data_IF_879250195336
#
_entry.id   IF_879250195336
#
_cell.length_a   1.000
_cell.length_b   1.000
_cell.length_c   1.000
_cell.angle_alpha   90.00
_cell.angle_beta   90.00
_cell.angle_gamma   90.00
#
_symmetry.space_group_name_H-M   'P 1'
#
loop_
_entity.id
_entity.type
_entity.pdbx_description
1 polymer ?
#
# COMPACT_ATOMS: atom_id res chain seq x y z
N UNK A 1 7.02 20.98 1.65
CA UNK A 1 5.47 20.72 1.03
C UNK A 1 4.81 19.48 1.59
N UNK A 2 3.40 19.79 0.96
CA UNK A 2 2.89 18.88 0.70
C UNK A 2 1.75 19.02 -0.86
N UNK A 3 1.58 17.56 -1.32
CA UNK A 3 0.87 17.49 -2.57
C UNK A 3 -0.18 16.07 -2.12
N UNK A 4 -1.38 16.88 -2.21
CA UNK A 4 -2.62 16.01 -2.30
C UNK A 4 -3.51 15.63 -3.29
N UNK A 5 -3.14 14.30 -3.71
CA UNK A 5 -3.71 13.82 -5.13
C UNK A 5 -4.74 12.71 -5.44
N UNK A 6 -6.05 13.23 -5.27
CA UNK A 6 -7.21 12.62 -4.54
C UNK A 6 -7.91 12.26 -6.11
N UNK A 7 -8.04 10.60 -6.30
CA UNK A 7 -8.73 10.44 -7.23
C UNK A 7 -8.71 10.97 -8.88
N UNK A 8 -7.28 10.61 -8.30
CA UNK A 8 -6.40 11.21 -9.96
C UNK A 8 -5.76 10.70 -10.80
N UNK A 9 -5.32 9.75 -10.24
CA UNK A 9 -4.09 8.49 -10.65
C UNK A 9 -4.99 7.60 -11.45
N UNK A 10 -5.97 6.80 -10.82
CA UNK A 10 -6.68 6.19 -11.74
C UNK A 10 -7.35 6.63 -12.89
N UNK A 11 -7.46 7.84 -13.47
CA UNK A 11 -7.73 8.42 -14.75
C UNK A 11 -6.69 9.14 -15.37
N UNK A 12 -5.04 9.02 -14.89
CA UNK A 12 -4.31 9.26 -15.70
C UNK A 12 -4.22 8.27 -16.80
N UNK A 13 -3.30 8.88 -18.12
CA UNK A 13 -3.66 8.10 -19.67
C UNK A 13 -1.91 7.64 -18.97
N UNK A 14 -1.06 8.21 -18.52
CA UNK A 14 0.02 7.71 -18.02
C UNK A 14 0.63 8.13 -16.46
N UNK A 15 0.03 6.89 -15.47
CA UNK A 15 0.21 7.65 -14.02
C UNK A 15 1.65 7.84 -13.58
N UNK A 16 2.76 6.75 -14.69
CA UNK A 16 3.97 7.28 -14.37
C UNK A 16 4.69 8.52 -14.52
N UNK A 17 4.03 8.88 -15.86
CA UNK A 17 4.86 10.43 -16.25
C UNK A 17 3.63 11.64 -15.27
N UNK A 18 2.59 11.05 -15.10
CA UNK A 18 1.98 12.12 -13.85
C UNK A 18 3.18 11.64 -12.75
N UNK A 19 3.00 10.37 -12.33
CA UNK A 19 4.23 11.17 -10.78
C UNK A 19 5.76 11.48 -11.07
N UNK A 20 5.82 11.37 -11.99
CA UNK A 20 7.46 11.65 -12.99
C UNK A 20 7.16 13.27 -12.39
N UNK A 21 5.93 13.87 -12.78
CA UNK A 21 5.71 15.50 -12.85
C UNK A 21 5.62 15.79 -11.36
N UNK A 22 4.95 14.78 -10.62
CA UNK A 22 4.61 15.55 -9.18
C UNK A 22 5.72 15.20 -8.45
N UNK A 23 6.85 14.51 -8.78
CA UNK A 23 7.74 14.51 -8.65
C UNK A 23 9.08 15.74 -8.51
N UNK A 24 8.67 16.05 -9.94
CA UNK A 24 9.75 17.29 -10.12
C UNK A 24 9.31 18.83 -9.74
N UNK A 25 7.65 18.69 -9.55
CA UNK A 25 6.91 20.12 -8.97
C UNK A 25 7.60 20.07 -7.60
N UNK A 26 7.16 18.75 -6.73
CA UNK A 26 7.24 18.78 -5.12
C UNK A 26 9.14 19.37 -4.86
N UNK A 27 8.98 20.24 -4.09
CA UNK A 27 10.12 20.26 -3.15
C UNK A 27 10.98 19.10 -2.54
N UNK A 28 12.48 19.26 -2.63
CA UNK A 28 13.24 18.33 -1.73
C UNK A 28 12.65 17.49 -0.08
N UNK A 29 12.76 16.43 -0.11
CA UNK A 29 11.48 15.66 1.09
C UNK A 29 10.19 16.23 1.01
N UNK A 30 9.81 16.81 0.20
CA UNK A 30 8.21 16.86 0.07
C UNK A 30 7.77 15.63 0.30
N UNK A 31 6.56 15.40 0.55
CA UNK A 31 5.58 14.80 0.67
C UNK A 31 4.16 14.37 0.04
N UNK A 32 4.00 13.10 -1.30
CA UNK A 32 2.76 13.12 -1.55
C UNK A 32 1.68 12.86 -1.18
N UNK A 33 0.70 12.64 -0.75
CA UNK A 33 -0.50 11.82 -0.46
C UNK A 33 -1.18 11.52 -1.63
N UNK A 34 -1.56 10.24 -1.67
CA UNK A 34 -2.36 9.83 -3.20
C UNK A 34 -3.63 9.16 -2.16
N UNK A 35 -4.61 9.09 -2.53
CA UNK A 35 -5.96 8.72 -2.36
C UNK A 35 -6.37 7.78 -3.90
N UNK A 36 -6.66 6.37 -4.00
CA UNK A 36 -6.91 5.44 -5.03
C UNK A 36 -8.34 4.48 -4.61
N UNK A 37 -9.14 4.82 -5.87
CA UNK A 37 -9.69 3.05 -5.60
C UNK A 37 -8.95 1.60 -5.58
N UNK A 38 -9.39 1.23 -4.12
CA UNK A 38 -8.69 0.02 -4.09
C UNK A 38 -9.23 -1.30 -5.27
N UNK A 39 -8.80 -1.53 -5.52
CA UNK A 39 -8.89 -2.92 -6.30
C UNK A 39 -9.33 -4.53 -5.49
N UNK A 40 -9.19 -4.41 -4.43
CA UNK A 40 -9.62 -5.08 -3.81
C UNK A 40 -11.05 -5.15 -3.47
N UNK A 41 -10.88 -3.92 -2.74
CA UNK A 41 -12.42 -2.89 -2.46
C UNK A 41 -14.12 -3.29 -3.38
N UNK A 42 -14.51 -3.71 -2.29
CA UNK A 42 -16.06 -4.18 -3.18
C UNK A 42 -16.81 -2.79 -4.21
N UNK A 43 -16.05 -1.20 -3.72
CA UNK A 43 -16.73 -0.49 -4.63
C UNK A 43 -15.82 -0.52 -5.66
N UNK A 44 -14.70 -0.92 -6.06
CA UNK A 44 -13.93 -1.08 -7.70
C UNK A 44 -14.87 -2.15 -8.34
N UNK A 45 -15.90 -3.14 -7.82
CA UNK A 45 -16.75 -4.04 -8.25
C UNK A 45 -17.80 -3.58 -8.90
N UNK A 46 -18.23 -2.36 -8.56
CA UNK A 46 -19.87 -1.70 -9.15
C UNK A 46 -19.58 -0.55 -10.35
N UNK A 47 -19.55 -0.76 -11.53
CA UNK A 47 -19.60 0.49 -12.46
C UNK A 47 -19.99 1.68 -12.01
N UNK A 48 -21.55 1.32 -11.35
CA UNK A 48 -22.61 2.78 -10.79
C UNK A 48 -21.56 4.09 -10.22
N UNK A 49 -20.48 3.26 -9.41
CA UNK A 49 -20.00 3.79 -8.02
C UNK A 49 -18.92 5.06 -8.57
N UNK A 50 -18.62 5.95 -8.49
CA UNK A 50 -17.37 7.03 -8.50
C UNK A 50 -16.11 5.82 -9.16
N UNK A 51 -16.27 4.41 -8.05
CA UNK A 51 -14.66 3.54 -7.96
C UNK A 51 -14.83 2.48 -8.62
N UNK A 52 -15.67 2.48 -9.75
CA UNK A 52 -15.77 1.53 -10.67
C UNK A 52 -15.19 1.83 -11.79
N UNK A 53 -14.88 3.35 -12.34
CA UNK A 53 -14.32 3.76 -13.18
C UNK A 53 -12.87 4.05 -13.14
N UNK A 54 -11.82 3.94 -14.10
CA UNK A 54 -10.61 4.09 -14.40
C UNK A 54 -9.84 2.75 -13.38
N UNK A 55 -8.37 2.84 -13.47
CA UNK A 55 -7.70 1.22 -13.47
C UNK A 55 -7.41 1.58 -11.91
N UNK A 56 -8.41 0.65 -10.95
CA UNK A 56 -7.97 0.93 -9.58
C UNK A 56 -6.95 -0.05 -9.09
N UNK A 57 -6.00 0.50 -8.09
CA UNK A 57 -4.71 -0.22 -7.91
C UNK A 57 -4.79 -0.96 -6.27
N UNK A 58 -4.04 -2.03 -6.24
CA UNK A 58 -3.83 -3.06 -5.47
C UNK A 58 -2.87 -2.02 -4.55
N UNK A 59 -2.49 -2.47 -3.71
CA UNK A 59 -0.97 -1.99 -2.48
C UNK A 59 0.10 -1.88 -3.37
N UNK A 60 0.42 -2.83 -3.62
CA UNK A 60 1.65 -4.10 -3.88
C UNK A 60 1.79 -3.11 -5.34
N UNK A 61 1.38 -2.76 -6.44
CA UNK A 61 0.98 -1.97 -7.68
C UNK A 61 1.22 -0.60 -7.30
N UNK A 62 0.78 0.13 -6.58
CA UNK A 62 0.60 1.88 -6.35
C UNK A 62 2.10 1.82 -5.81
N UNK A 63 2.53 0.85 -4.40
CA UNK A 63 3.72 1.12 -4.10
C UNK A 63 5.32 0.25 -5.07
N UNK A 64 4.79 0.18 -6.12
CA UNK A 64 5.68 -0.37 -7.20
C UNK A 64 5.98 0.86 -8.12
N UNK A 65 4.83 0.89 -8.69
CA UNK A 65 4.75 2.65 -9.83
C UNK A 65 5.40 3.83 -8.90
N UNK A 66 5.31 3.63 -7.53
CA UNK A 66 6.09 5.05 -6.41
C UNK A 66 7.76 4.71 -6.47
N UNK A 67 8.20 3.70 -6.29
CA UNK A 67 9.50 3.42 -6.34
C UNK A 67 10.11 3.65 -7.46
N UNK A 68 9.59 3.38 -8.68
CA UNK A 68 9.69 3.60 -9.83
C UNK A 68 9.99 4.85 -10.66
N UNK A 69 9.08 5.71 -9.54
CA UNK A 69 9.25 7.30 -9.87
C UNK A 69 9.92 7.78 -8.67
N UNK A 70 11.02 7.41 -8.21
CA UNK A 70 11.59 8.10 -6.97
C UNK A 70 11.08 8.40 -6.19
N UNK A 71 9.81 8.11 -5.67
CA UNK A 71 8.88 8.12 -4.46
C UNK A 71 9.27 6.65 -3.79
N UNK A 72 9.30 7.27 -2.30
CA UNK A 72 9.35 6.13 -1.16
C UNK A 72 8.22 6.29 -0.46
N UNK A 73 7.16 5.21 -0.66
CA UNK A 73 6.36 4.92 0.37
C UNK A 73 6.35 4.87 1.96
N UNK A 74 5.44 5.33 2.39
CA UNK A 74 5.79 5.52 3.98
C UNK A 74 4.54 4.88 4.69
N UNK A 75 3.93 5.70 5.28
CA UNK A 75 2.43 5.36 5.93
C UNK A 75 1.15 5.02 4.69
N UNK A 76 0.82 3.92 5.22
CA UNK A 76 -0.41 3.24 4.47
C UNK A 76 -2.00 3.83 5.32
N UNK A 77 -3.12 3.63 5.08
CA UNK A 77 -4.13 3.67 5.75
C UNK A 77 -5.25 2.91 4.30
N UNK A 78 -6.22 2.66 4.88
CA UNK A 78 -7.40 2.02 4.00
C UNK A 78 -8.51 3.03 4.60
N UNK A 79 -9.51 3.22 4.10
CA UNK A 79 -10.78 3.78 4.30
C UNK A 79 -11.99 3.27 3.27
N UNK A 80 -13.19 3.58 3.42
CA UNK A 80 -14.47 3.33 2.88
C UNK A 80 -14.64 1.99 2.81
N UNK A 81 -14.83 1.90 4.26
CA UNK A 81 -15.53 -0.25 4.90
C UNK A 81 -16.72 -0.40 4.40
N UNK A 82 -17.26 0.78 4.12
CA UNK A 82 -19.21 0.76 3.99
C UNK A 82 -18.95 0.49 2.39
N UNK A 83 -20.40 -0.33 2.76
CA UNK A 83 -21.17 -0.66 1.20
C UNK A 83 -21.76 -0.11 0.47
N UNK A 84 -21.53 0.47 -0.95
CA UNK A 84 -22.29 1.41 -1.57
C UNK A 84 -23.52 0.68 -1.71
N UNK A 85 -24.28 1.16 -0.72
CA UNK A 85 -25.57 0.94 -0.94
C UNK A 85 -26.79 2.34 -0.45
N UNK A 86 -27.26 2.34 -1.25
CA UNK A 86 -28.27 3.78 -1.17
C UNK A 86 -29.24 3.98 -0.26
N UNK A 87 -29.56 2.65 0.56
CA UNK A 87 -29.72 2.83 2.27
C UNK A 87 -29.81 4.05 2.85
N UNK A 88 -30.42 4.95 2.63
CA UNK A 88 -30.46 6.10 4.32
C UNK A 88 -30.55 5.67 5.22
N UNK A 89 -31.14 4.43 5.44
CA UNK A 89 -31.40 4.39 7.01
C UNK A 89 -29.33 3.52 7.04
N UNK A 90 -29.00 2.94 5.78
CA UNK A 90 -27.62 2.58 5.84
C UNK A 90 -26.54 3.96 6.67
N UNK A 91 -27.10 5.09 5.81
CA UNK A 91 -25.90 5.56 5.87
C UNK A 91 -25.69 6.43 7.24
N UNK A 92 -26.66 5.93 7.84
CA UNK A 92 -26.79 6.35 9.60
C UNK A 92 -25.50 5.91 10.80
N UNK A 93 -25.32 4.61 9.68
CA UNK A 93 -24.34 3.78 10.83
C UNK A 93 -23.08 3.79 10.08
N UNK A 94 -22.49 4.69 9.04
CA UNK A 94 -21.51 4.62 8.57
C UNK A 94 -20.03 4.87 9.40
N UNK A 95 -20.32 5.41 10.33
CA UNK A 95 -18.86 5.33 11.56
C UNK A 95 -18.80 4.66 12.17
N UNK A 96 -19.65 4.03 12.43
CA UNK A 96 -19.75 2.68 12.93
C UNK A 96 -19.05 1.89 12.21
N UNK A 97 -19.75 1.22 11.25
CA UNK A 97 -19.56 0.22 10.03
C UNK A 97 -17.53 0.56 9.87
N UNK A 98 -17.65 2.40 9.59
CA UNK A 98 -16.09 2.48 9.67
C UNK A 98 -15.02 1.75 10.38
N UNK A 99 -15.34 2.02 11.54
CA UNK A 99 -14.68 1.91 13.08
C UNK A 99 -14.56 0.24 12.96
N UNK A 100 -15.71 -0.17 12.52
CA UNK A 100 -15.73 -2.21 12.45
C UNK A 100 -15.01 -2.49 11.49
N UNK A 101 -15.18 -2.01 10.24
CA UNK A 101 -14.59 -2.46 9.04
C UNK A 101 -12.94 -1.99 8.99
N UNK A 102 -12.65 -1.63 9.90
CA UNK A 102 -11.08 -1.43 9.75
C UNK A 102 -10.21 -2.28 10.71
N UNK A 103 -11.39 -2.97 11.71
CA UNK A 103 -10.58 -3.95 13.00
C UNK A 103 -11.23 -5.52 12.45
N UNK A 104 -11.91 -5.42 11.68
CA UNK A 104 -12.47 -6.94 11.05
C UNK A 104 -12.27 -7.08 9.63
N UNK A 105 -12.53 -6.08 8.53
CA UNK A 105 -12.22 -5.99 7.54
C UNK A 105 -11.08 -5.82 6.58
N UNK A 106 -9.85 -5.26 6.83
CA UNK A 106 -8.81 -4.59 5.98
C UNK A 106 -9.15 -4.73 4.40
N UNK A 107 -9.42 -6.03 3.95
CA UNK A 107 -9.13 -6.27 2.57
C UNK A 107 -10.79 -5.66 1.88
N UNK A 108 -11.49 -5.29 2.69
CA UNK A 108 -12.41 -4.54 1.45
C UNK A 108 -12.78 -3.29 2.04
N UNK A 109 -11.74 -2.96 2.03
CA UNK A 109 -11.63 -1.55 2.10
C UNK A 109 -12.00 -0.54 0.33
N UNK A 110 -12.91 0.78 0.03
CA UNK A 110 -13.03 1.37 -1.05
C UNK A 110 -11.74 1.93 -1.35
N UNK A 111 -10.70 2.49 -0.65
CA UNK A 111 -9.99 3.23 -1.22
C UNK A 111 -8.58 3.03 0.10
N UNK A 112 -7.24 3.37 -1.01
CA UNK A 112 -6.25 3.34 -0.26
C UNK A 112 -5.82 4.30 -0.34
N UNK A 113 -5.32 4.47 0.65
CA UNK A 113 -4.27 6.29 1.16
C UNK A 113 -3.00 5.94 1.23
N UNK A 114 -2.17 6.54 0.75
CA UNK A 114 -0.69 6.73 0.87
C UNK A 114 0.47 7.60 1.25
N UNK A 115 0.89 7.80 1.70
CA UNK A 115 2.05 9.23 2.15
C UNK A 115 3.42 8.20 1.59
N UNK A 116 3.64 8.99 0.37
CA UNK A 116 5.29 9.01 -0.35
C UNK A 116 6.31 10.39 -0.05
N UNK A 117 7.51 9.60 0.06
CA UNK A 117 7.91 10.88 0.34
C UNK A 117 9.54 11.34 -1.11
N UNK A 118 9.22 11.96 -1.33
CA UNK A 118 10.42 12.39 -2.32
C UNK A 118 11.52 12.21 -1.39
N UNK A 119 12.66 11.52 -2.03
CA UNK A 119 13.78 11.69 -1.91
C UNK A 119 15.24 11.76 -2.74
N UNK A 120 16.12 12.69 -2.52
CA UNK A 120 16.57 12.91 -3.40
C UNK A 120 17.95 12.32 -3.77
N UNK A 121 18.17 11.70 -2.96
CA UNK A 121 19.18 10.61 -2.72
C UNK A 121 18.52 9.26 -2.03
N UNK A 122 18.44 8.29 -2.83
CA UNK A 122 18.25 6.97 -2.21
C UNK A 122 19.31 6.73 -2.51
N UNK A 123 19.87 6.66 -0.79
CA UNK A 123 20.85 6.09 -0.59
C UNK A 123 20.96 3.70 -1.14
N UNK A 124 22.02 3.75 -1.95
CA UNK A 124 21.75 2.36 -2.76
C UNK A 124 20.89 1.17 -1.71
N UNK A 125 20.27 0.53 -1.97
CA UNK A 125 20.03 -0.52 -0.70
C UNK A 125 20.71 -1.30 -0.55
N UNK A 126 21.27 -1.29 0.52
CA UNK A 126 22.06 -2.57 1.28
C UNK A 126 21.34 -3.40 1.64
N UNK A 127 21.36 -4.24 0.38
CA UNK A 127 20.85 -6.08 0.24
C UNK A 127 21.07 -5.96 2.03
N UNK A 128 20.01 -6.49 3.02
CA UNK A 128 20.23 -7.37 3.91
C UNK A 128 20.41 -8.22 3.22
N UNK A 129 21.53 -8.78 3.37
CA UNK A 129 21.46 -10.65 3.17
C UNK A 129 21.14 -10.97 4.63
N UNK A 130 19.92 -11.79 4.24
CA UNK A 130 19.29 -12.49 5.31
C UNK A 130 20.37 -13.57 5.51
N UNK A 131 20.84 -13.30 6.62
CA UNK A 131 21.52 -14.39 7.62
C UNK A 131 20.78 -15.48 7.06
N UNK A 132 21.38 -16.27 6.44
CA UNK A 132 20.80 -18.13 6.16
C UNK A 132 21.60 -18.36 7.64
N UNK A 133 20.72 -18.52 8.86
CA UNK A 133 21.22 -19.19 9.34
C UNK A 133 21.67 -21.08 9.04
N UNK A 134 22.66 -20.74 8.49
CA UNK A 134 23.32 -22.47 8.53
C UNK A 134 23.38 -23.34 9.38
N UNK A 135 22.48 -24.15 10.03
CA UNK A 135 22.29 -25.10 10.84
C UNK A 135 23.58 -26.38 10.65
N UNK A 136 24.53 -25.66 11.45
CA UNK A 136 25.44 -27.03 11.52
C UNK A 136 25.39 -27.67 12.62
N UNK A 137 24.94 -29.05 11.86
CA UNK A 137 24.35 -30.00 13.47
C UNK A 137 25.84 -30.13 14.34
N UNK A 138 25.95 -30.46 15.43
CA UNK A 138 26.89 -30.66 16.41
C UNK A 138 27.07 -32.12 16.42
N UNK A 139 27.78 -32.83 15.83
CA UNK A 139 27.84 -34.23 15.81
C UNK A 139 28.73 -34.44 17.57
N UNK A 140 27.26 -34.99 18.30
CA UNK A 140 27.61 -35.33 19.87
C UNK A 140 28.91 -36.74 19.32
N UNK A 141 30.23 -36.25 20.08
CA UNK A 141 31.06 -37.04 20.14
C UNK A 141 30.85 -38.68 21.30
N UNK A 142 31.02 -39.96 20.21
CA UNK A 142 30.60 -41.06 20.69
C UNK A 142 31.14 -41.54 21.54
N UNK A 143 30.64 -41.96 22.57
CA UNK A 143 30.63 -42.95 24.14
C UNK A 143 31.82 -44.40 23.37
N UNK A 144 33.00 -43.84 24.05
CA UNK A 144 34.00 -45.16 23.56
C UNK A 144 33.35 -46.16 24.82
N UNK A 145 32.74 -47.66 24.17
CA UNK A 145 32.40 -48.94 25.07
C UNK A 145 33.59 -49.12 25.34
N UNK A 146 33.96 -49.15 26.47
CA UNK A 146 34.74 -49.99 27.34
C UNK A 146 34.44 -51.63 26.80
N UNK A 147 35.07 -52.40 26.64
CA UNK A 147 35.56 -53.58 26.39
C UNK A 147 36.64 -53.71 27.39
N UNK A 148 35.65 -54.63 28.43
CA UNK A 148 36.58 -55.72 29.09
C UNK A 148 37.09 -57.25 28.54
#
# INVERSE_FOLDING_TARGET
>A
DRVLFVHALEHAEDPRETLVEMWRVLAPNGRLVIVVPNRRGVWARFEHTPFGNGRPYSRAQLASILRETNFTPGAWSEALFFPPVRWRAVTRFAPVMERVGRRLWPLFAGVLVVEAQKRLYQGLPVAQRASRRVFVPVLAPGAHARMR
#
